data_IF_970169462160
#
_entry.id   IF_970169462160
#
_cell.length_a   1.000
_cell.length_b   1.000
_cell.length_c   1.000
_cell.angle_alpha   90.00
_cell.angle_beta   90.00
_cell.angle_gamma   90.00
#
_symmetry.space_group_name_H-M   'P 1'
#
loop_
_entity.id
_entity.type
_entity.pdbx_description
1 polymer ?
#
# COMPACT_ATOMS: atom_id res chain seq x y z
N UNK A 1 17.57 15.95 -9.85
CA UNK A 1 16.05 16.31 -9.35
C UNK A 1 14.83 16.02 -10.06
N UNK A 2 13.77 15.69 -9.44
CA UNK A 2 13.23 14.61 -9.90
C UNK A 2 12.41 13.54 -9.01
N UNK A 3 11.76 13.94 -7.78
CA UNK A 3 11.19 13.58 -6.50
C UNK A 3 9.72 13.68 -6.50
N UNK A 4 9.93 14.82 -6.46
CA UNK A 4 8.49 15.60 -6.40
C UNK A 4 7.06 15.77 -7.18
N UNK A 5 7.72 16.03 -7.86
CA UNK A 5 6.37 15.63 -9.63
C UNK A 5 5.61 14.41 -9.68
N UNK A 6 6.30 12.92 -9.35
CA UNK A 6 5.64 12.17 -9.67
C UNK A 6 4.63 12.08 -8.81
N UNK A 7 4.50 12.50 -7.40
CA UNK A 7 3.75 12.60 -6.08
C UNK A 7 2.33 12.91 -6.70
N UNK A 8 3.00 13.65 -7.81
CA UNK A 8 1.25 14.76 -7.71
C UNK A 8 0.15 14.54 -8.61
N UNK A 9 1.08 13.63 -9.44
CA UNK A 9 0.37 12.61 -10.43
C UNK A 9 -0.40 11.08 -9.75
N UNK A 10 -2.04 10.88 -9.75
CA UNK A 10 -1.91 9.89 -9.61
C UNK A 10 -1.77 8.43 -10.41
N UNK A 11 -0.88 7.44 -10.01
CA UNK A 11 -0.50 6.06 -10.95
C UNK A 11 -2.33 5.75 -11.64
N UNK A 12 -2.56 5.86 -12.96
CA UNK A 12 -3.43 5.10 -13.99
C UNK A 12 -3.21 3.19 -13.56
N UNK A 13 -2.22 2.88 -13.09
CA UNK A 13 -1.98 1.53 -13.83
C UNK A 13 -2.38 0.85 -12.23
N UNK A 14 -2.90 -0.26 -12.54
CA UNK A 14 -3.16 -1.08 -11.81
C UNK A 14 -2.11 -2.25 -11.25
N UNK A 15 -2.08 -2.16 -10.02
CA UNK A 15 -0.43 -2.98 -8.96
C UNK A 15 -1.26 -4.32 -8.94
N UNK A 16 -0.10 -5.62 -8.67
CA UNK A 16 -0.08 -7.18 -8.67
C UNK A 16 -1.21 -7.50 -7.58
N UNK A 17 -1.03 -6.56 -6.17
CA UNK A 17 -1.61 -6.36 -5.18
C UNK A 17 -3.00 -5.49 -4.95
N UNK A 18 -3.47 -5.10 -6.26
CA UNK A 18 -4.45 -3.87 -5.84
C UNK A 18 -5.75 -4.11 -4.74
N UNK A 19 -6.26 -5.31 -5.01
CA UNK A 19 -7.51 -5.69 -4.28
C UNK A 19 -6.58 -5.85 -2.61
N UNK A 20 -5.53 -6.56 -2.59
CA UNK A 20 -4.95 -7.04 -1.09
C UNK A 20 -4.84 -5.11 -0.86
N UNK A 21 -4.21 -4.75 -1.18
CA UNK A 21 -4.00 -2.65 -0.79
C UNK A 21 -5.48 -2.29 -0.64
N UNK A 22 -6.40 -2.79 -1.84
CA UNK A 22 -7.78 -2.18 -1.47
C UNK A 22 -8.40 -2.93 -0.27
N UNK A 23 -8.23 -3.85 0.32
CA UNK A 23 -9.17 -4.42 1.65
C UNK A 23 -8.13 -4.07 2.65
N UNK A 24 -6.73 -3.67 2.48
CA UNK A 24 -6.09 -2.77 4.41
C UNK A 24 -6.36 -1.75 3.73
N UNK A 25 -6.45 -1.14 3.23
CA UNK A 25 -7.07 0.84 3.12
C UNK A 25 -8.78 0.40 3.48
N UNK A 26 -9.30 -0.50 3.70
CA UNK A 26 -10.76 -0.42 3.70
C UNK A 26 -11.53 0.20 2.52
N UNK A 27 -11.06 0.16 1.38
CA UNK A 27 -11.62 0.41 0.14
C UNK A 27 -12.19 -0.37 -0.24
N UNK A 28 -13.59 -0.26 -1.55
CA UNK A 28 -14.49 -1.37 -2.25
C UNK A 28 -12.89 -1.77 -3.03
N UNK A 29 -13.20 -3.43 -2.88
CA UNK A 29 -12.11 -4.38 -3.56
C UNK A 29 -12.62 -4.67 -4.34
N UNK A 30 -12.57 -3.94 -5.75
CA UNK A 30 -13.11 -4.26 -7.16
C UNK A 30 -11.65 -4.24 -8.22
N UNK A 31 -10.54 -4.48 -7.08
CA UNK A 31 -9.06 -4.77 -8.18
C UNK A 31 -8.79 -3.58 -9.12
N UNK A 32 -9.60 -2.64 -9.32
CA UNK A 32 -9.33 -1.24 -10.21
C UNK A 32 -8.47 -0.05 -9.50
N UNK A 33 -7.28 0.24 -10.37
CA UNK A 33 -7.16 1.62 -9.79
C UNK A 33 -7.54 2.84 -9.95
N UNK A 34 -8.81 3.49 -8.93
CA UNK A 34 -9.54 4.42 -9.61
C UNK A 34 -8.62 5.81 -8.32
N UNK A 35 -9.00 6.75 -8.60
CA UNK A 35 -8.52 8.05 -8.29
C UNK A 35 -8.51 8.29 -6.84
N UNK A 36 -9.38 7.63 -5.88
CA UNK A 36 -9.71 7.06 -4.72
C UNK A 36 -8.32 6.20 -4.13
N UNK A 37 -8.39 5.09 -4.84
CA UNK A 37 -7.47 4.21 -4.17
C UNK A 37 -6.11 4.40 -4.38
N UNK A 38 -5.92 5.09 -5.32
CA UNK A 38 -4.58 6.54 -5.97
C UNK A 38 -4.32 6.99 -4.63
N UNK A 39 -4.91 8.16 -4.18
CA UNK A 39 -4.79 8.83 -3.27
C UNK A 39 -4.75 8.25 -1.64
N UNK A 40 -5.81 7.37 -1.63
CA UNK A 40 -4.93 6.07 0.22
C UNK A 40 -4.34 5.68 -0.11
N UNK A 41 -3.68 4.92 -1.14
CA UNK A 41 -2.31 4.41 -1.43
C UNK A 41 -1.17 5.10 -1.28
N UNK A 42 -1.18 6.55 -2.15
CA UNK A 42 -0.03 7.71 -1.95
C UNK A 42 -0.38 8.20 -0.41
N UNK A 43 -1.44 8.46 0.34
CA UNK A 43 -1.21 8.94 2.10
C UNK A 43 -0.69 8.11 3.08
N UNK A 44 -0.50 6.63 2.51
CA UNK A 44 -0.06 5.24 3.31
C UNK A 44 1.38 5.63 3.14
N UNK A 45 2.22 5.22 1.56
CA UNK A 45 3.11 5.37 0.93
C UNK A 45 4.00 6.87 1.58
N UNK A 46 3.32 7.68 2.05
CA UNK A 46 3.86 9.37 2.30
C UNK A 46 4.00 9.08 3.93
N UNK A 47 3.35 8.29 4.68
CA UNK A 47 2.71 7.84 5.88
C UNK A 47 3.84 6.92 6.30
N UNK A 48 4.48 6.04 5.49
CA UNK A 48 5.24 5.01 6.22
C UNK A 48 6.60 5.24 5.14
N UNK A 49 6.93 5.86 4.56
CA UNK A 49 8.45 6.36 4.08
C UNK A 49 8.33 5.32 2.46
N UNK A 50 7.73 5.22 1.83
CA UNK A 50 7.39 4.24 0.65
C UNK A 50 7.72 5.17 -0.52
N UNK A 51 8.64 4.99 -1.11
CA UNK A 51 9.12 5.86 -2.46
C UNK A 51 8.87 4.36 -3.61
N UNK A 52 8.24 5.07 -4.93
CA UNK A 52 7.97 6.21 -5.19
C UNK A 52 6.27 6.75 -4.78
N UNK A 53 6.19 8.05 -4.06
CA UNK A 53 4.48 8.01 -3.47
C UNK A 53 3.64 8.43 -4.45
N UNK A 54 3.43 7.43 -5.59
CA UNK A 54 2.73 7.60 -6.94
C UNK A 54 1.40 6.97 -6.91
N UNK A 55 0.99 6.28 -5.55
CA UNK A 55 -0.42 5.55 -5.36
C UNK A 55 -0.43 3.95 -5.62
N UNK A 56 0.85 3.22 -6.52
CA UNK A 56 0.96 2.08 -6.96
C UNK A 56 0.83 1.07 -5.72
N UNK A 57 -0.40 0.40 -5.98
CA UNK A 57 -0.16 -1.20 -5.30
C UNK A 57 0.74 -2.14 -5.61
N UNK A 58 2.10 -1.94 -5.58
CA UNK A 58 3.15 -2.93 -6.20
C UNK A 58 3.58 -3.73 -4.47
N UNK A 59 4.74 -4.06 -5.25
CA UNK A 59 5.38 -4.97 -4.09
C UNK A 59 6.00 -4.69 -3.28
N UNK A 60 6.32 -3.32 -3.01
CA UNK A 60 6.98 -2.87 -1.64
C UNK A 60 5.52 -1.87 -1.03
N UNK A 61 4.42 -1.48 -1.76
CA UNK A 61 3.21 -1.27 -0.50
C UNK A 61 2.46 -2.37 -0.05
N UNK A 62 2.69 -3.39 -0.72
CA UNK A 62 1.84 -4.26 -0.15
C UNK A 62 2.73 -5.37 0.99
N UNK A 63 4.44 -5.33 0.42
CA UNK A 63 5.27 -6.04 1.85
C UNK A 63 4.89 -5.45 3.17
N UNK A 64 4.89 -3.76 3.29
CA UNK A 64 4.85 -3.43 4.46
C UNK A 64 3.19 -3.31 4.72
N UNK A 65 2.01 -3.68 4.38
CA UNK A 65 0.46 -3.66 4.63
C UNK A 65 0.97 -5.38 5.43
N UNK A 66 1.38 -5.97 4.52
CA UNK A 66 1.54 -7.43 5.13
C UNK A 66 2.54 -7.77 6.44
N UNK A 67 3.41 -6.95 6.26
CA UNK A 67 4.21 -6.59 7.68
C UNK A 67 3.41 -6.68 8.82
N UNK A 68 2.62 -5.45 8.36
CA UNK A 68 1.61 -4.63 9.79
C UNK A 68 0.39 -6.02 9.91
N UNK A 69 0.05 -6.18 9.18
CA UNK A 69 -1.27 -7.61 9.58
C UNK A 69 -0.63 -8.39 10.18
N UNK A 70 0.50 -9.24 9.51
CA UNK A 70 1.34 -10.35 10.28
C UNK A 70 1.86 -9.91 12.06
N UNK A 71 2.27 -8.36 12.16
CA UNK A 71 2.47 -7.79 13.71
C UNK A 71 0.96 -7.85 14.23
N UNK A 72 0.28 -7.34 13.72
CA UNK A 72 -1.10 -7.74 14.96
C UNK A 72 -2.09 -9.31 14.61
N UNK A 73 -0.97 -9.69 13.96
CA UNK A 73 -1.86 -11.12 14.25
C UNK A 73 -1.15 -11.51 14.93
N UNK A 74 0.14 -11.34 15.42
CA UNK A 74 1.34 -11.75 16.48
C UNK A 74 0.68 -11.33 17.77
N UNK A 75 0.04 -10.22 18.05
CA UNK A 75 -0.38 -9.58 19.21
C UNK A 75 0.95 -9.73 20.00
N UNK A 76 0.62 -10.25 21.37
CA UNK A 76 1.52 -9.54 22.90
C UNK A 76 3.33 -10.65 21.91
N UNK A 77 3.16 -11.86 21.27
CA UNK A 77 3.80 -12.90 21.12
C UNK A 77 4.89 -12.18 19.35
N UNK A 78 5.81 -11.40 19.58
CA UNK A 78 6.14 -10.71 18.08
C UNK A 78 7.05 -12.25 17.57
N UNK A 79 7.18 -12.72 17.98
CA UNK A 79 7.86 -14.37 17.39
C UNK A 79 6.66 -15.41 16.75
N UNK A 80 5.69 -15.17 16.91
CA UNK A 80 4.54 -16.33 16.75
C UNK A 80 4.60 -16.33 15.06
N UNK A 81 5.02 -15.82 13.92
CA UNK A 81 4.84 -15.49 12.82
C UNK A 81 5.82 -16.59 12.71
N UNK A 82 6.15 -17.94 13.43
CA UNK A 82 6.94 -19.33 13.04
C UNK A 82 7.07 -19.40 11.45
N UNK A 83 8.70 -19.26 10.68
CA UNK A 83 8.76 -19.67 9.98
C UNK A 83 8.34 -21.42 9.53
#
# INVERSE_FOLDING_TARGET
TGTAAHAASCTKSVGPHQKQVEKFLKRPVDGKQSTADCKATQKFQKKHGITPTIGYAGPLTWRTMNTMLAQKAAGKNPNKAKK
#
